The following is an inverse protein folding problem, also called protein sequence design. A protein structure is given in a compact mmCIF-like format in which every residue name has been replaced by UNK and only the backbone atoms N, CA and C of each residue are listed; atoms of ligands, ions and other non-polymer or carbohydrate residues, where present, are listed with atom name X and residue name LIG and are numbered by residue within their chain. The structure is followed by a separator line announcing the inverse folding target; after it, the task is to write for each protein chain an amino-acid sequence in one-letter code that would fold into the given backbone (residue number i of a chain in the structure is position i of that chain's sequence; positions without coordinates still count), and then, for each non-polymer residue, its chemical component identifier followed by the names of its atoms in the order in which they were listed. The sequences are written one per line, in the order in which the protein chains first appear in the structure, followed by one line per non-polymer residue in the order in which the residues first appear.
data_IF_026140792149
#
_entry.id   IF_026140792149
#
_cell.length_a   1.000
_cell.length_b   1.000
_cell.length_c   1.000
_cell.angle_alpha   90.00
_cell.angle_beta   90.00
_cell.angle_gamma   90.00
#
_symmetry.space_group_name_H-M   'P 1'
#
loop_
_entity.id
_entity.type
_entity.pdbx_description
1 polymer ?
#
# COMPACT_ATOMS: atom_id res chain seq x y z
N UNK A 1 0.44 8.75 -4.82
CA UNK A 1 1.13 7.77 -6.07
C UNK A 1 1.30 8.88 -7.47
N UNK A 2 1.87 8.49 -8.47
CA UNK A 2 1.63 9.43 -9.59
C UNK A 2 0.63 8.68 -10.59
N UNK A 3 0.00 7.78 -10.53
CA UNK A 3 -0.64 6.79 -11.71
C UNK A 3 0.12 6.11 -12.34
N UNK A 4 1.19 5.71 -12.02
CA UNK A 4 2.28 4.38 -13.13
C UNK A 4 1.24 2.93 -12.67
N UNK A 5 1.66 2.51 -13.34
CA UNK A 5 1.08 0.91 -13.55
C UNK A 5 2.51 0.34 -12.69
N UNK A 6 2.40 -0.21 -11.10
CA UNK A 6 3.05 -0.51 -10.86
C UNK A 6 3.07 -2.24 -10.46
N UNK A 7 4.59 -2.60 -11.22
CA UNK A 7 4.70 -4.50 -11.26
C UNK A 7 5.95 -4.23 -10.26
N UNK A 8 5.76 -5.37 -9.53
CA UNK A 8 7.21 -5.70 -8.23
C UNK A 8 6.88 -6.94 -7.94
N UNK A 9 8.28 -7.38 -6.87
CA UNK A 9 8.44 -9.18 -6.78
C UNK A 9 7.17 -8.90 -5.64
N UNK A 10 6.61 -10.17 -5.07
CA UNK A 10 5.88 -10.80 -3.53
C UNK A 10 6.81 -9.93 -2.50
N UNK A 11 6.06 -9.08 -1.54
CA UNK A 11 6.72 -8.98 -0.02
C UNK A 11 5.84 -9.55 0.74
N UNK A 12 6.35 -9.48 2.14
CA UNK A 12 5.63 -9.90 3.20
C UNK A 12 4.54 -8.88 3.13
N UNK A 13 3.47 -9.64 3.75
CA UNK A 13 2.26 -8.25 4.07
C UNK A 13 1.58 -7.75 2.67
N UNK A 14 2.03 -7.90 1.51
CA UNK A 14 1.83 -6.99 0.69
C UNK A 14 0.03 -6.99 0.06
N UNK A 15 -0.42 -7.86 0.32
CA UNK A 15 -1.29 -8.82 0.35
C UNK A 15 -2.66 -7.92 1.21
N UNK A 16 -2.06 -7.11 2.63
CA UNK A 16 -3.00 -6.29 3.31
C UNK A 16 -2.81 -4.86 2.66
N UNK A 17 -2.15 -4.42 1.71
CA UNK A 17 -2.17 -3.16 1.26
C UNK A 17 -2.50 -3.37 -0.23
N UNK A 18 -2.56 -4.07 -0.94
CA UNK A 18 -3.14 -4.09 -2.51
C UNK A 18 -3.34 -5.56 -2.33
N UNK A 19 -4.16 -5.55 -3.84
CA UNK A 19 -4.58 -6.52 -4.20
C UNK A 19 -3.85 -6.89 -5.49
N UNK A 20 -3.17 -7.71 -5.96
CA UNK A 20 -2.49 -8.06 -6.72
C UNK A 20 -3.17 -8.66 -7.93
N UNK A 21 -3.07 -8.75 -9.28
CA UNK A 21 -3.77 -8.87 -10.44
C UNK A 21 -4.90 -7.59 -10.47
N UNK A 22 -4.94 -6.99 -9.54
CA UNK A 22 -6.43 -6.38 -9.68
C UNK A 22 -6.04 -4.65 -9.20
N UNK A 23 -4.79 -4.01 -8.15
CA UNK A 23 -4.87 -3.20 -7.88
C UNK A 23 -2.76 -2.49 -8.02
N UNK A 24 -2.18 -3.76 -7.74
CA UNK A 24 -0.74 -4.03 -8.92
C UNK A 24 -0.74 -5.23 -9.23
N UNK A 25 0.49 -5.05 -10.10
CA UNK A 25 1.12 -6.87 -10.78
C UNK A 25 2.22 -7.26 -9.73
N UNK A 26 2.43 -8.26 -9.76
CA UNK A 26 3.40 -9.00 -9.33
C UNK A 26 4.42 -10.01 -10.09
N UNK A 27 5.32 -10.23 -9.81
CA UNK A 27 5.93 -11.46 -10.73
C UNK A 27 7.06 -11.95 -9.38
N UNK A 28 7.28 -13.38 -9.91
CA UNK A 28 8.13 -14.30 -9.22
C UNK A 28 9.67 -13.76 -9.55
N UNK A 29 9.78 -14.11 -11.07
CA UNK A 29 10.97 -14.06 -11.62
C UNK A 29 11.27 -12.88 -12.72
N UNK A 30 12.52 -12.87 -13.32
CA UNK A 30 12.24 -12.07 -14.53
C UNK A 30 12.01 -12.51 -15.65
N UNK A 31 11.84 -13.63 -15.63
CA UNK A 31 11.27 -14.30 -16.91
C UNK A 31 9.63 -13.87 -17.43
N UNK A 32 9.12 -13.75 -15.78
CA UNK A 32 7.85 -13.61 -15.81
C UNK A 32 7.60 -12.34 -15.87
N UNK A 33 8.52 -11.32 -15.12
CA UNK A 33 8.44 -10.14 -15.39
C UNK A 33 8.56 -9.58 -16.85
N UNK A 34 9.21 -10.37 -18.05
CA UNK A 34 9.46 -9.72 -19.39
C UNK A 34 8.57 -10.39 -20.15
N UNK A 35 7.61 -11.23 -20.00
CA UNK A 35 6.39 -11.91 -20.51
C UNK A 35 5.13 -10.92 -19.73
N UNK A 36 5.13 -10.67 -18.90
CA UNK A 36 3.93 -9.59 -18.00
C UNK A 36 4.43 -8.45 -18.71
N UNK A 37 5.59 -7.86 -19.05
CA UNK A 37 5.85 -6.61 -19.43
C UNK A 37 5.52 -6.62 -20.96
N UNK A 38 5.85 -7.43 -21.45
CA UNK A 38 5.26 -7.85 -23.08
C UNK A 38 3.88 -8.04 -23.31
N UNK A 39 3.32 -8.90 -22.05
CA UNK A 39 1.25 -8.72 -22.38
C UNK A 39 0.62 -7.27 -22.13
N UNK A 40 0.98 -6.71 -20.85
CA UNK A 40 0.52 -5.09 -20.41
C UNK A 40 0.80 -4.20 -21.66
N UNK A 41 1.94 -3.95 -22.36
CA UNK A 41 1.78 -3.76 -23.38
C UNK A 41 1.23 -3.50 -24.52
N UNK A 42 0.80 -5.09 -24.87
CA UNK A 42 -0.26 -5.25 -26.11
C UNK A 42 -1.45 -5.18 -25.40
N UNK A 43 -1.79 -4.79 -23.96
CA UNK A 43 -3.08 -5.12 -23.53
C UNK A 43 -3.41 -3.65 -22.72
N UNK A 44 -2.79 -2.32 -23.37
CA UNK A 44 -3.40 -1.23 -22.54
C UNK A 44 -4.43 -0.97 -21.75
N UNK A 45 -5.74 -0.93 -22.29
CA UNK A 45 -6.79 -0.88 -21.46
C UNK A 45 -6.85 -1.56 -19.78
N UNK A 46 -6.07 -2.90 -20.00
CA UNK A 46 -6.04 -3.68 -18.46
C UNK A 46 -5.14 -2.77 -17.86
N UNK A 47 -3.98 -2.52 -18.43
CA UNK A 47 -2.60 -1.77 -17.29
C UNK A 47 -3.47 -0.88 -17.11
N UNK A 48 -3.98 -0.05 -17.66
CA UNK A 48 -4.20 1.09 -17.16
C UNK A 48 -5.75 1.27 -15.98
N UNK A 49 -6.36 0.08 -16.58
CA UNK A 49 -7.44 -0.24 -15.23
C UNK A 49 -6.93 0.18 -14.32
N UNK A 50 -5.39 -1.18 -13.87
CA UNK A 50 -5.02 -2.28 -12.85
C UNK A 50 -4.47 -0.59 -12.23
N UNK A 51 -3.92 -0.29 -12.95
CA UNK A 51 -3.04 1.53 -12.41
C UNK A 51 -3.49 2.43 -11.98
N UNK A 52 -4.88 2.67 -12.55
CA UNK A 52 -5.64 3.57 -11.90
C UNK A 52 -6.78 2.82 -10.15
N UNK A 53 -6.66 1.69 -10.21
CA UNK A 53 -7.12 0.90 -9.11
C UNK A 53 -6.20 1.35 -8.08
N UNK A 54 -5.01 1.05 -8.12
CA UNK A 54 -3.90 1.33 -7.36
C UNK A 54 -3.74 2.45 -7.36
N UNK A 55 -3.73 3.52 -8.14
CA UNK A 55 -3.86 4.66 -7.54
C UNK A 55 -4.79 5.20 -6.35
N UNK A 56 -5.96 4.76 -7.11
CA UNK A 56 -7.53 4.98 -5.82
C UNK A 56 -7.38 4.72 -4.97
N UNK A 57 -6.67 3.23 -4.59
CA UNK A 57 -6.02 2.58 -3.26
C UNK A 57 -5.28 3.18 -2.39
N UNK A 58 -4.00 3.85 -3.34
CA UNK A 58 -3.29 4.98 -2.45
C UNK A 58 -3.74 5.95 -1.68
N UNK A 59 -4.74 6.72 -2.88
CA UNK A 59 -4.91 8.20 -2.56
C UNK A 59 -6.05 7.76 -1.32
N UNK A 60 -7.07 6.76 -1.16
CA UNK A 60 -7.92 6.68 -0.49
C UNK A 60 -7.31 6.02 0.79
N UNK A 61 -6.22 5.22 1.09
CA UNK A 61 -5.83 4.69 2.26
C UNK A 61 -4.13 5.04 2.84
N UNK A 62 -3.45 5.58 1.67
CA UNK A 62 -1.87 5.44 2.26
C UNK A 62 -0.94 6.38 1.60
N UNK A 63 -1.64 7.70 1.88
CA UNK A 63 -1.01 8.90 1.88
C UNK A 63 -0.78 8.87 3.17
N UNK A 64 0.80 9.40 3.55
CA UNK A 64 1.45 10.13 4.74
C UNK A 64 0.61 11.05 5.54
N UNK A 65 -0.86 11.34 5.01
CA UNK A 65 -1.33 12.06 6.35
C UNK A 65 -2.34 11.06 6.91
N UNK A 66 -2.71 10.15 6.04
CA UNK A 66 -3.65 9.27 6.60
C UNK A 66 -3.05 8.11 7.65
N UNK A 67 -1.60 7.64 7.57
CA UNK A 67 -0.78 6.26 8.05
C UNK A 67 -0.16 7.19 9.25
N UNK A 68 0.54 8.67 9.16
CA UNK A 68 1.03 9.17 10.01
C UNK A 68 0.15 9.40 11.13
N UNK A 69 -1.70 9.77 11.09
CA UNK A 69 -2.55 9.98 11.72
C UNK A 69 -2.72 8.63 13.04
N UNK A 70 -2.60 7.81 11.96
CA UNK A 70 -3.27 6.39 12.72
C UNK A 70 -1.99 6.47 13.85
N UNK A 71 -0.51 6.70 13.45
CA UNK A 71 1.08 6.86 13.89
C UNK A 71 0.30 7.45 15.22
N UNK A 72 0.30 9.13 14.95
CA UNK A 72 0.43 9.92 16.25
C UNK A 72 -1.15 9.61 17.01
N UNK A 73 -2.03 8.94 16.57
CA UNK A 73 -3.28 8.65 18.00
C UNK A 73 -2.61 7.84 18.37
N UNK A 74 -1.95 6.73 17.94
CA UNK A 74 -1.20 5.63 19.16
C UNK A 74 -0.78 5.98 19.66
N UNK A 75 0.58 7.26 19.39
CA UNK A 75 1.92 7.65 20.55
C UNK A 75 1.01 8.27 21.36
N UNK A 76 -0.01 9.29 20.87
CA UNK A 76 -0.82 10.23 22.18
C UNK A 76 -2.04 9.15 23.00
N UNK A 77 -2.12 7.94 22.67
CA UNK A 77 -3.03 6.83 23.54
C UNK A 77 -1.72 6.60 24.50
N UNK A 78 -0.95 6.13 24.00
CA UNK A 78 0.40 5.80 24.74
C UNK A 78 1.01 6.57 25.86
N UNK A 79 1.33 7.82 25.62
CA UNK A 79 1.42 8.83 26.24
C UNK A 79 0.67 9.28 27.42
N UNK A 80 -1.15 9.11 27.31
CA UNK A 80 -1.82 9.28 27.94
C UNK A 80 -2.11 8.43 28.88
N UNK A 81 -1.67 6.89 28.59
CA UNK A 81 -1.43 5.89 29.64
C UNK A 81 -0.49 5.85 30.67
N UNK A 82 0.79 6.38 30.27
CA UNK A 82 1.89 6.59 31.64
C UNK A 82 1.80 8.07 32.30
N UNK A 83 1.03 9.16 31.70
CA UNK A 83 0.68 10.26 32.50
C UNK A 83 -0.65 9.83 33.48
N UNK A 84 -1.55 9.20 33.15
CA UNK A 84 -2.61 8.46 33.98
C UNK A 84 -2.25 7.75 35.12
N UNK A 85 -1.07 6.83 35.41
CA UNK A 85 -0.07 6.62 36.38
C UNK A 85 0.20 6.79 37.61
N UNK A 86 0.71 8.18 37.28
CA UNK A 86 1.17 8.68 38.15
C UNK A 86 0.30 9.19 39.46
N UNK A 87 -0.79 9.69 38.56
CA UNK A 87 -2.02 10.24 39.61
C UNK A 87 -2.65 9.35 40.76
N UNK A 88 -2.18 8.38 40.60
CA UNK A 88 -2.79 7.14 41.16
C UNK A 88 -2.17 6.67 42.55
N UNK A 89 -1.03 7.31 42.55
CA UNK A 89 -0.24 6.74 43.97
C UNK A 89 0.14 8.00 45.34
N UNK A 90 -0.93 9.32 44.84
CA UNK A 90 -0.48 10.10 45.85
C UNK A 90 -2.44 9.99 47.00
#
# INVERSE_FOLDING_TARGET
GCGGFLMTQPADDLERYYTPGSEIETFDDPDELARKIGHYLAHPEERDRIALAGYARTRAEHTYEIRFSQLLEAANRLRKQETGGEKAVA
#
